data_IF_753648504072
#
_entry.id   IF_753648504072
#
_cell.length_a   1.000
_cell.length_b   1.000
_cell.length_c   1.000
_cell.angle_alpha   90.00
_cell.angle_beta   90.00
_cell.angle_gamma   90.00
#
_symmetry.space_group_name_H-M   'P 1'
#
loop_
_entity.id
_entity.type
_entity.pdbx_description
1 polymer ?
#
# COMPACT_ATOMS: atom_id res chain seq x y z
N UNK A 1 16.38 -4.13 -23.16
CA UNK A 1 16.06 -4.00 -22.52
C UNK A 1 14.95 -4.69 -22.45
N UNK A 2 15.05 -5.45 -22.26
CA UNK A 2 13.92 -5.12 -22.18
C UNK A 2 13.96 -5.41 -21.06
N UNK A 3 13.43 -6.08 -20.74
CA UNK A 3 13.43 -5.84 -20.20
C UNK A 3 12.23 -5.53 -19.12
N UNK A 4 12.96 -5.10 -19.37
CA UNK A 4 12.73 -4.49 -18.52
C UNK A 4 10.83 -4.63 -18.02
N UNK A 5 10.57 -4.93 -18.56
CA UNK A 5 9.35 -5.33 -19.16
C UNK A 5 8.62 -6.32 -17.78
N UNK A 6 9.10 -6.57 -17.34
CA UNK A 6 9.11 -7.60 -15.85
C UNK A 6 8.63 -7.34 -14.84
N UNK A 7 7.44 -6.41 -14.82
CA UNK A 7 7.11 -5.63 -13.61
C UNK A 7 6.05 -6.73 -13.46
N UNK A 8 6.44 -7.55 -11.98
CA UNK A 8 5.39 -8.09 -11.23
C UNK A 8 4.06 -7.28 -10.56
N UNK A 9 3.35 -8.31 -10.38
CA UNK A 9 1.96 -7.61 -9.59
C UNK A 9 2.57 -7.09 -8.35
N UNK A 10 3.51 -7.53 -7.68
CA UNK A 10 3.98 -7.07 -6.43
C UNK A 10 4.67 -5.89 -6.72
N UNK A 11 5.35 -6.09 -7.44
CA UNK A 11 6.17 -4.15 -7.76
C UNK A 11 5.25 -3.33 -7.88
N UNK A 12 4.22 -3.92 -8.98
CA UNK A 12 2.86 -2.41 -9.15
C UNK A 12 2.13 -2.45 -7.77
N UNK A 13 1.84 -3.26 -6.69
CA UNK A 13 1.00 -3.03 -5.87
C UNK A 13 1.96 -2.64 -5.10
N UNK A 14 3.49 -2.38 -4.65
CA UNK A 14 4.50 -1.67 -3.79
C UNK A 14 4.47 -0.43 -4.16
N UNK A 15 4.37 -0.11 -5.57
CA UNK A 15 4.86 1.19 -6.05
C UNK A 15 2.85 2.23 -5.46
N UNK A 16 2.10 1.13 -5.59
CA UNK A 16 0.71 1.25 -5.35
C UNK A 16 0.82 2.12 -4.20
N UNK A 17 1.29 1.19 -3.04
CA UNK A 17 1.54 1.44 -2.15
C UNK A 17 2.36 2.48 -1.06
N UNK A 18 3.06 3.05 -2.21
CA UNK A 18 3.93 4.11 -1.98
C UNK A 18 3.38 5.04 -2.35
N UNK A 19 2.54 5.06 -3.42
CA UNK A 19 1.54 6.20 -3.76
C UNK A 19 0.34 6.78 -2.47
N UNK A 20 -0.11 5.93 -1.86
CA UNK A 20 -1.41 6.08 -0.93
C UNK A 20 -0.17 6.37 0.11
N UNK A 21 0.70 6.33 0.51
CA UNK A 21 1.66 6.73 1.87
C UNK A 21 1.66 7.88 1.78
N UNK A 22 1.88 8.54 0.55
CA UNK A 22 2.58 10.10 0.17
C UNK A 22 1.33 10.85 0.06
N UNK A 23 0.12 9.90 -0.62
CA UNK A 23 -0.42 10.98 -1.28
C UNK A 23 -1.95 10.20 -0.78
N UNK A 24 -2.71 9.45 -0.45
CA UNK A 24 -3.37 8.88 0.03
C UNK A 24 -3.88 7.87 -1.13
N UNK A 25 -5.20 7.28 -0.58
CA UNK A 25 -5.98 6.61 -1.58
C UNK A 25 -6.21 6.58 -3.24
N UNK A 26 -7.09 7.85 -2.60
CA UNK A 26 -7.61 9.06 -4.23
C UNK A 26 -6.76 8.74 -5.12
N UNK A 27 -5.09 9.01 -5.05
CA UNK A 27 -4.31 9.48 -5.82
C UNK A 27 -4.10 8.37 -6.83
N UNK A 28 -4.18 7.06 -6.61
CA UNK A 28 -4.28 5.58 -7.37
C UNK A 28 -4.50 5.95 -8.84
N UNK A 29 -3.76 6.24 -9.67
CA UNK A 29 -4.45 6.06 -11.05
C UNK A 29 -3.15 5.76 -11.51
N UNK A 30 -3.43 4.83 -12.95
CA UNK A 30 -2.50 4.58 -14.03
C UNK A 30 -0.97 5.38 -14.17
N UNK A 31 -1.33 6.26 -14.22
CA UNK A 31 -0.12 7.27 -14.53
C UNK A 31 0.64 7.53 -13.28
N UNK A 32 -0.05 8.08 -12.00
CA UNK A 32 0.61 8.35 -11.03
C UNK A 32 1.89 6.85 -10.35
N UNK A 33 1.28 5.91 -10.31
CA UNK A 33 1.40 4.24 -10.14
C UNK A 33 2.78 3.93 -11.32
N UNK A 34 2.91 4.47 -12.38
CA UNK A 34 3.51 4.61 -13.40
C UNK A 34 4.72 4.91 -13.06
N UNK A 35 4.74 6.67 -12.27
CA UNK A 35 5.50 7.15 -12.08
C UNK A 35 6.44 6.83 -11.40
N UNK A 36 5.80 6.15 -9.96
CA UNK A 36 6.27 5.84 -8.85
C UNK A 36 7.26 4.61 -9.60
N UNK A 37 6.75 3.86 -10.36
CA UNK A 37 7.59 2.40 -11.04
C UNK A 37 8.77 2.94 -11.58
N UNK A 38 8.83 4.04 -12.40
CA UNK A 38 9.53 4.81 -13.18
C UNK A 38 9.51 4.14 -14.73
N UNK A 39 8.40 3.60 -15.06
CA UNK A 39 7.87 2.92 -15.88
C UNK A 39 6.75 3.49 -16.96
N UNK A 40 6.34 3.56 -18.09
CA UNK A 40 5.31 3.24 -19.07
C UNK A 40 3.76 2.96 -18.15
N UNK A 41 2.65 3.29 -18.70
CA UNK A 41 1.49 2.55 -18.06
C UNK A 41 1.53 1.27 -18.58
N UNK A 42 1.71 0.93 -19.50
CA UNK A 42 1.68 -0.79 -20.08
C UNK A 42 1.89 -2.10 -19.16
N UNK A 43 2.88 -2.10 -18.25
CA UNK A 43 3.03 -2.94 -17.43
C UNK A 43 1.93 -3.17 -16.32
N UNK A 44 1.01 -2.14 -15.72
CA UNK A 44 0.07 -1.95 -14.99
C UNK A 44 -1.28 -2.30 -15.74
N UNK A 45 -1.26 -2.06 -16.73
CA UNK A 45 -2.56 -2.95 -17.67
C UNK A 45 -2.12 -4.24 -17.94
N UNK A 46 -0.93 -4.55 -17.84
CA UNK A 46 -0.53 -6.59 -18.13
C UNK A 46 -0.97 -6.86 -17.26
N UNK A 47 -0.90 -6.01 -15.81
CA UNK A 47 -0.93 -7.07 -14.70
C UNK A 47 -2.87 -6.89 -13.85
N UNK A 48 -3.00 -5.70 -14.55
CA UNK A 48 -4.11 -5.38 -13.60
C UNK A 48 -5.41 -5.25 -14.77
N UNK A 49 -6.50 -5.80 -14.78
CA UNK A 49 -7.43 -5.62 -15.74
C UNK A 49 -8.08 -4.30 -15.67
N UNK A 50 -8.24 -3.80 -14.78
CA UNK A 50 -8.76 -1.85 -14.45
C UNK A 50 -7.80 -1.34 -12.93
N UNK A 51 -8.28 -0.79 -12.64
CA UNK A 51 -7.45 0.52 -11.78
C UNK A 51 -8.25 -0.12 -10.37
N UNK A 52 -9.72 -0.38 -10.14
CA UNK A 52 -10.36 -1.43 -9.34
C UNK A 52 -9.98 -2.15 -8.87
N UNK A 53 -9.04 -3.21 -9.18
CA UNK A 53 -8.71 -4.50 -9.54
C UNK A 53 -7.61 -4.07 -8.34
N UNK A 54 -6.34 -2.98 -8.89
CA UNK A 54 -5.42 -2.72 -8.07
C UNK A 54 -5.72 -1.81 -7.14
N UNK A 55 -6.71 -1.23 -7.13
CA UNK A 55 -6.99 -0.54 -5.71
C UNK A 55 -7.21 -1.69 -4.76
N UNK A 56 -7.98 -2.69 -4.80
CA UNK A 56 -8.54 -3.25 -3.64
C UNK A 56 -7.31 -4.20 -3.34
N UNK A 57 -6.05 -4.53 -4.78
CA UNK A 57 -4.94 -5.28 -3.97
C UNK A 57 -3.98 -4.32 -3.73
N UNK A 58 -4.02 -3.24 -3.69
CA UNK A 58 -3.25 -2.52 -2.59
C UNK A 58 -3.88 -2.16 -1.31
N UNK A 59 -5.49 -2.24 -0.79
CA UNK A 59 -5.53 -1.69 0.38
C UNK A 59 -5.33 -3.22 1.04
N UNK A 60 -5.61 -4.22 0.58
CA UNK A 60 -5.66 -5.74 0.90
C UNK A 60 -3.94 -5.86 1.39
N UNK A 61 -3.03 -5.25 0.53
CA UNK A 61 -1.45 -5.24 0.56
C UNK A 61 -1.16 -4.22 2.24
N UNK A 62 -2.16 -3.11 1.98
CA UNK A 62 -1.76 -2.17 3.04
C UNK A 62 -2.35 -2.97 4.50
N UNK A 63 -3.66 -3.19 4.63
CA UNK A 63 -4.43 -4.10 5.34
C UNK A 63 -3.00 -5.38 6.30
N UNK A 64 -2.43 -5.94 5.28
CA UNK A 64 -1.49 -6.80 5.54
C UNK A 64 -0.01 -5.84 6.30
N UNK A 65 0.28 -4.90 5.93
CA UNK A 65 0.96 -4.40 6.72
C UNK A 65 0.64 -3.86 7.99
N UNK A 66 -0.57 -3.30 8.28
CA UNK A 66 -1.22 -2.94 9.39
C UNK A 66 -1.10 -4.08 10.20
N UNK A 67 -1.37 -5.28 9.74
CA UNK A 67 -1.17 -6.76 10.89
C UNK A 67 0.06 -7.03 11.06
N UNK A 68 1.53 -6.70 10.33
CA UNK A 68 2.64 -6.29 10.78
C UNK A 68 2.94 -5.76 11.53
N UNK A 69 2.84 -4.22 11.78
CA UNK A 69 2.41 -4.04 12.98
C UNK A 69 2.09 -3.87 14.18
N UNK A 70 1.14 -4.60 14.12
CA UNK A 70 0.20 -4.72 15.09
C UNK A 70 0.70 -6.30 16.06
N UNK A 71 1.27 -6.81 14.74
CA UNK A 71 2.14 -8.55 15.16
C UNK A 71 3.48 -8.10 16.27
N UNK A 72 4.11 -7.03 15.64
CA UNK A 72 5.22 -6.56 16.38
C UNK A 72 4.94 -5.72 17.98
N UNK A 73 3.98 -4.83 17.94
CA UNK A 73 3.70 -4.56 18.78
C UNK A 73 3.22 -5.51 19.78
N UNK A 74 2.21 -6.73 19.52
CA UNK A 74 2.28 -7.61 20.89
C UNK A 74 3.14 -7.96 21.31
N UNK A 75 4.72 -8.31 20.57
CA UNK A 75 5.58 -8.75 21.30
C UNK A 75 6.48 -7.81 22.34
N UNK A 76 5.71 -6.99 22.42
CA UNK A 76 5.90 -5.98 23.95
C UNK A 76 6.05 -6.57 24.84
N UNK A 77 6.74 -5.99 25.76
CA UNK A 77 6.45 -7.01 27.78
C UNK A 77 4.90 -6.60 27.57
N UNK A 78 4.41 -5.34 27.58
CA UNK A 78 3.00 -4.91 27.94
C UNK A 78 2.22 -4.74 26.50
N UNK A 79 2.06 -6.10 26.27
CA UNK A 79 1.23 -6.41 24.83
C UNK A 79 0.68 -5.16 24.47
N UNK A 80 -0.31 -4.52 25.11
CA UNK A 80 -1.71 -4.00 24.99
C UNK A 80 -0.99 -2.37 24.35
N UNK A 81 0.42 -1.93 25.21
CA UNK A 81 0.91 -1.04 25.06
C UNK A 81 2.01 -1.08 23.57
N UNK A 82 2.13 -1.95 23.79
CA UNK A 82 2.64 -2.18 22.06
C UNK A 82 2.05 -2.08 20.91
N UNK A 83 0.87 -2.42 21.17
CA UNK A 83 0.06 -2.33 20.30
C UNK A 83 -0.79 -0.92 20.03
N UNK A 84 -1.01 -0.39 20.81
CA UNK A 84 -1.23 0.87 20.94
C UNK A 84 -0.40 1.87 20.06
N UNK A 85 1.27 1.81 20.37
CA UNK A 85 2.10 2.17 19.53
C UNK A 85 2.19 1.85 18.57
N UNK A 86 2.07 0.70 18.37
CA UNK A 86 1.76 0.06 16.51
C UNK A 86 1.00 0.73 16.14
N UNK A 87 -0.36 1.15 16.29
CA UNK A 87 -1.42 1.63 15.61
C UNK A 87 -1.05 3.09 15.16
N UNK A 88 -0.47 4.05 16.51
CA UNK A 88 -0.12 5.22 15.95
C UNK A 88 1.33 5.39 15.69
N UNK A 89 2.23 4.29 15.02
CA UNK A 89 3.02 4.33 14.05
C UNK A 89 2.41 4.29 12.61
N UNK A 90 1.15 3.04 13.24
CA UNK A 90 0.58 3.02 11.11
C UNK A 90 -0.25 4.38 10.95
N UNK A 91 -0.92 5.02 12.14
CA UNK A 91 -1.55 6.08 11.43
C UNK A 91 -0.74 7.13 11.22
N UNK A 92 0.17 7.30 11.48
CA UNK A 92 1.69 8.39 11.16
C UNK A 92 2.07 8.21 9.93
N UNK A 93 2.38 6.28 9.72
CA UNK A 93 2.66 6.72 7.98
C UNK A 93 1.61 6.57 7.15
N UNK A 94 0.56 5.91 7.58
CA UNK A 94 -1.14 6.45 6.23
C UNK A 94 -1.63 7.25 6.99
N UNK A 95 -1.76 8.18 6.97
CA UNK A 95 -2.24 8.87 7.68
C UNK A 95 -4.10 9.15 6.76
N UNK A 96 -4.25 9.07 5.75
CA UNK A 96 -5.25 9.13 4.76
C UNK A 96 -5.75 7.79 4.87
N UNK A 97 -5.39 6.66 4.81
CA UNK A 97 -5.56 5.05 4.61
C UNK A 97 -6.11 4.70 6.40
N UNK A 98 -5.43 5.34 7.26
CA UNK A 98 -6.11 5.18 8.52
C UNK A 98 -7.50 5.38 8.31
N UNK A 99 -7.54 7.03 8.39
CA UNK A 99 -8.96 7.65 7.91
C UNK A 99 -9.63 7.11 7.62
N UNK A 100 -9.64 6.48 6.48
CA UNK A 100 -10.37 5.61 5.73
C UNK A 100 -11.22 4.16 6.41
N UNK A 101 -9.85 3.91 7.07
CA UNK A 101 -10.43 2.93 7.97
C UNK A 101 -11.56 3.34 9.01
N UNK A 102 -11.16 4.04 9.76
CA UNK A 102 -12.53 4.12 10.65
C UNK A 102 -13.64 4.95 9.76
N UNK A 103 -13.60 5.20 8.82
CA UNK A 103 -14.98 5.53 8.38
C UNK A 103 -16.19 4.12 7.91
N UNK A 104 -15.29 3.48 7.96
CA UNK A 104 -16.11 2.04 7.01
C UNK A 104 -17.05 1.31 7.89
#
# INVERSE_FOLDING_TARGET
MPRATKFLKEDIIEAASAVVKKEGLSAINARRVAKELGCSVQPIFYQFENMEDLKQATILHIQKIYQSYMIEGSKEELAYRGMGLAYIRFAKDYPDFFLSLIHI
#
